data_IF_099973878711
#
_entry.id   IF_099973878711
#
_cell.length_a   1.000
_cell.length_b   1.000
_cell.length_c   1.000
_cell.angle_alpha   90.00
_cell.angle_beta   90.00
_cell.angle_gamma   90.00
#
_symmetry.space_group_name_H-M   'P 1'
#
loop_
_entity.id
_entity.type
_entity.pdbx_description
1 polymer ?
#
# COMPACT_ATOMS: atom_id res chain seq x y z
N UNK A 1 9.24 -7.41 -17.95
CA UNK A 1 9.40 -7.29 -16.06
C UNK A 1 9.42 -5.91 -15.70
N UNK A 2 8.49 -5.39 -15.22
CA UNK A 2 9.06 -4.18 -14.40
C UNK A 2 9.55 -4.97 -12.97
N UNK A 3 10.61 -3.87 -12.94
CA UNK A 3 11.17 -3.90 -11.17
C UNK A 3 10.37 -3.11 -10.54
N UNK A 4 9.61 -3.25 -9.86
CA UNK A 4 9.03 -2.14 -8.53
C UNK A 4 9.99 -2.17 -7.87
N UNK A 5 10.11 -0.63 -7.21
CA UNK A 5 10.59 -0.11 -5.83
C UNK A 5 9.52 -0.27 -4.88
N UNK A 6 9.46 -0.98 -4.21
CA UNK A 6 8.93 -1.15 -2.95
C UNK A 6 8.18 0.21 -2.10
N UNK A 7 6.79 -0.56 -1.96
CA UNK A 7 5.90 0.12 -0.55
C UNK A 7 6.66 0.36 0.21
N UNK A 8 7.39 1.43 0.75
CA UNK A 8 7.77 1.61 2.10
C UNK A 8 6.91 2.37 2.80
N UNK A 9 6.39 1.62 4.15
CA UNK A 9 6.30 2.43 5.30
C UNK A 9 6.90 3.18 5.84
N UNK A 10 7.29 4.39 5.51
CA UNK A 10 8.55 5.26 5.99
C UNK A 10 8.17 6.29 7.40
N UNK A 11 8.13 5.95 8.29
CA UNK A 11 8.44 7.47 9.30
C UNK A 11 10.24 8.05 8.51
N UNK A 12 10.01 8.68 7.85
CA UNK A 12 10.53 10.16 8.70
C UNK A 12 12.38 10.22 7.42
N UNK A 13 12.17 10.49 6.08
CA UNK A 13 13.24 10.97 5.46
C UNK A 13 13.07 11.51 4.10
N UNK A 14 13.55 12.50 3.79
CA UNK A 14 13.27 13.28 2.49
C UNK A 14 14.80 13.06 1.13
N UNK A 15 14.18 13.09 0.30
CA UNK A 15 15.40 12.73 -1.05
C UNK A 15 14.56 13.68 -2.17
N UNK A 16 14.83 14.59 -2.16
CA UNK A 16 14.35 15.47 -3.40
C UNK A 16 15.19 15.12 -4.69
N UNK A 17 14.68 14.53 -6.40
CA UNK A 17 14.81 15.05 -7.52
C UNK A 17 13.38 15.42 -8.06
N UNK A 18 13.98 16.48 -8.77
CA UNK A 18 12.86 17.18 -9.00
C UNK A 18 12.51 16.64 -10.56
N UNK A 19 11.02 16.92 -10.52
CA UNK A 19 10.60 16.46 -11.75
C UNK A 19 9.16 16.87 -11.59
N UNK A 20 8.79 18.33 -12.04
CA UNK A 20 7.85 19.14 -12.10
C UNK A 20 6.49 18.24 -11.94
N UNK A 21 5.16 18.27 -11.34
CA UNK A 21 4.33 17.76 -11.65
C UNK A 21 3.54 17.98 -12.81
N UNK A 22 3.25 17.00 -13.95
CA UNK A 22 2.02 17.36 -14.55
C UNK A 22 1.28 17.65 -13.85
N UNK A 23 0.02 18.86 -13.81
CA UNK A 23 -1.57 19.16 -13.25
C UNK A 23 -1.74 18.16 -12.70
N UNK A 24 -2.09 17.66 -11.56
CA UNK A 24 -2.68 16.21 -11.19
C UNK A 24 -4.12 16.80 -11.35
N UNK A 25 -5.18 15.65 -12.28
CA UNK A 25 -6.65 15.76 -12.32
C UNK A 25 -7.17 15.83 -10.95
N UNK A 26 -8.19 15.97 -10.34
CA UNK A 26 -9.28 16.26 -9.27
C UNK A 26 -8.53 14.43 -8.67
N UNK A 27 -8.09 14.04 -7.38
CA UNK A 27 -7.47 13.26 -7.07
C UNK A 27 -8.97 12.24 -7.43
N UNK A 28 -8.43 10.74 -7.92
CA UNK A 28 -9.26 9.85 -7.93
C UNK A 28 -8.36 8.44 -8.02
N UNK A 29 -9.19 7.35 -8.02
CA UNK A 29 -8.54 6.25 -8.05
C UNK A 29 -7.81 6.05 -9.32
N UNK A 30 -8.25 6.74 -10.51
CA UNK A 30 -7.35 6.68 -11.62
C UNK A 30 -6.13 7.14 -12.00
N UNK A 31 -6.29 8.15 -10.77
CA UNK A 31 -4.97 8.52 -10.51
C UNK A 31 -3.69 7.43 -9.70
N UNK A 32 -4.14 6.33 -9.09
CA UNK A 32 -2.95 5.42 -8.90
C UNK A 32 -3.47 4.47 -9.98
N UNK A 33 -3.55 4.43 -11.17
CA UNK A 33 -3.27 3.82 -12.51
C UNK A 33 -1.89 3.26 -12.59
N UNK A 34 -0.74 4.03 -12.08
CA UNK A 34 0.44 3.98 -12.32
C UNK A 34 0.80 2.57 -11.24
N UNK A 35 0.50 2.16 -10.64
CA UNK A 35 0.29 0.98 -9.54
C UNK A 35 -0.20 0.09 -10.74
N UNK A 36 -0.99 -0.49 -11.20
CA UNK A 36 -1.56 -1.36 -12.12
C UNK A 36 -0.60 -2.45 -12.78
N UNK A 37 -0.39 -3.81 -12.50
CA UNK A 37 0.42 -4.78 -12.87
C UNK A 37 1.04 -5.51 -12.17
N UNK A 38 1.73 -6.46 -12.83
CA UNK A 38 2.07 -7.39 -11.84
C UNK A 38 3.74 -7.31 -11.61
N UNK A 39 4.33 -6.98 -10.49
CA UNK A 39 5.46 -6.76 -9.51
C UNK A 39 6.47 -7.52 -8.92
N UNK A 40 6.98 -7.82 -9.08
CA UNK A 40 8.39 -8.30 -8.18
C UNK A 40 9.16 -7.88 -7.50
N UNK A 41 9.71 -7.76 -6.33
CA UNK A 41 10.79 -6.47 -5.16
C UNK A 41 11.37 -7.73 -3.87
N UNK A 42 11.28 -6.45 -3.12
CA UNK A 42 11.56 -6.59 -1.56
C UNK A 42 10.52 -5.51 -0.95
N UNK A 43 10.18 -6.65 0.43
CA UNK A 43 9.31 -5.76 1.36
C UNK A 43 10.03 -5.72 2.35
N UNK A 44 9.98 -4.40 2.94
CA UNK A 44 10.86 -4.26 4.41
C UNK A 44 9.68 -4.24 5.03
N UNK A 45 9.93 -4.59 6.30
CA UNK A 45 9.56 -4.43 7.44
C UNK A 45 10.42 -4.58 8.78
N UNK A 46 10.09 -2.86 8.95
CA UNK A 46 10.24 -2.28 10.23
C UNK A 46 9.84 -2.81 11.56
N UNK A 47 10.27 -3.51 12.28
CA UNK A 47 9.86 -3.93 13.91
C UNK A 47 10.04 -3.22 14.73
N UNK A 48 10.38 -1.88 14.66
CA UNK A 48 10.43 -0.81 15.81
C UNK A 48 11.48 -1.04 16.91
N UNK A 49 12.44 -1.48 16.62
CA UNK A 49 13.83 -1.72 17.55
C UNK A 49 14.89 -2.91 17.03
N UNK A 50 14.60 -3.65 16.42
CA UNK A 50 15.00 -4.87 15.92
C UNK A 50 15.84 -4.19 14.41
N UNK A 51 16.65 -5.40 14.08
CA UNK A 51 16.96 -5.07 12.33
C UNK A 51 15.48 -5.36 11.41
N UNK A 52 15.69 -4.42 10.55
CA UNK A 52 14.43 -4.61 9.75
C UNK A 52 14.49 -6.02 8.93
N UNK A 53 13.15 -7.03 8.95
CA UNK A 53 13.26 -7.67 8.17
C UNK A 53 12.45 -7.59 6.35
N UNK A 54 13.91 -8.33 5.83
CA UNK A 54 13.27 -8.12 3.96
C UNK A 54 12.89 -9.56 3.20
N UNK A 55 11.80 -9.70 3.03
CA UNK A 55 11.16 -10.41 2.34
C UNK A 55 11.00 -10.48 0.63
N UNK A 56 10.88 -11.49 0.23
CA UNK A 56 10.78 -11.15 -1.80
C UNK A 56 9.11 -11.50 -1.63
N UNK A 57 8.95 -10.70 -2.61
CA UNK A 57 7.28 -9.68 -2.62
C UNK A 57 7.01 -10.09 -4.38
N UNK A 58 6.00 -10.55 -4.05
CA UNK A 58 5.43 -10.89 -5.65
C UNK A 58 3.82 -9.81 -5.37
N UNK A 59 3.22 -9.08 -6.48
CA UNK A 59 2.03 -8.15 -6.67
C UNK A 59 1.57 -7.82 -7.54
N UNK A 60 -0.02 -8.32 -7.51
CA UNK A 60 -0.91 -8.08 -8.40
C UNK A 60 -2.08 -6.94 -8.44
N UNK A 61 -1.81 -6.00 -8.97
CA UNK A 61 -2.36 -4.70 -8.67
C UNK A 61 -3.21 -4.47 -10.19
N UNK A 62 -4.41 -4.53 -9.45
CA UNK A 62 -6.05 -3.85 -11.11
C UNK A 62 -6.59 -3.39 -10.02
N UNK A 63 -7.61 -2.74 -11.25
CA UNK A 63 -8.93 -1.84 -10.29
C UNK A 63 -9.87 -3.07 -11.18
N UNK A 64 -10.14 -3.50 -9.84
CA UNK A 64 -11.40 -4.14 -9.68
C UNK A 64 -12.89 -3.49 -9.23
N UNK A 65 -13.92 -4.94 -8.48
CA UNK A 65 -15.57 -4.28 -8.12
C UNK A 65 -15.79 -3.07 -8.65
N UNK A 66 -16.33 -3.27 -10.29
CA UNK A 66 -16.94 -2.60 -10.87
C UNK A 66 -16.11 -1.11 -10.79
N UNK A 67 -14.80 -0.75 -11.37
CA UNK A 67 -13.83 0.34 -11.22
C UNK A 67 -14.09 1.38 -10.05
N UNK A 68 -14.53 0.77 -8.97
CA UNK A 68 -14.66 1.71 -7.27
C UNK A 68 -13.52 1.37 -6.35
N UNK A 69 -12.65 0.24 -6.85
CA UNK A 69 -11.58 -0.39 -6.06
C UNK A 69 -9.91 -0.66 -7.01
N UNK A 70 -8.90 0.01 -6.46
CA UNK A 70 -7.95 -0.36 -6.29
C UNK A 70 -7.62 -2.00 -5.67
N UNK A 71 -7.52 -3.17 -6.29
CA UNK A 71 -6.67 -4.50 -5.33
C UNK A 71 -5.80 -4.69 -5.41
N UNK A 72 -5.19 -4.89 -4.56
CA UNK A 72 -4.13 -5.44 -4.68
C UNK A 72 -3.74 -6.89 -3.70
N UNK A 73 -2.91 -7.88 -5.03
CA UNK A 73 -3.05 -9.44 -4.52
C UNK A 73 -1.11 -9.41 -3.84
N UNK A 74 -0.78 -9.51 -2.51
CA UNK A 74 0.37 -9.22 -2.19
C UNK A 74 0.95 -10.37 -1.70
N UNK A 75 1.61 -11.39 -2.00
CA UNK A 75 2.61 -12.33 -1.11
C UNK A 75 4.13 -12.16 -0.63
N UNK A 76 4.35 -12.53 0.86
CA UNK A 76 5.79 -11.99 0.57
C UNK A 76 6.18 -13.05 1.18
N UNK A 77 7.46 -13.41 0.96
CA UNK A 77 7.72 -15.04 1.62
C UNK A 77 9.22 -13.87 3.05
N UNK A 78 9.47 -14.63 3.98
CA UNK A 78 10.09 -13.93 4.44
C UNK A 78 11.16 -15.13 4.96
N UNK A 79 12.92 -14.69 5.38
CA UNK A 79 13.51 -16.10 5.62
C UNK A 79 13.05 -17.05 6.81
N UNK A 80 13.40 -18.29 6.03
CA UNK A 80 12.93 -19.03 7.36
C UNK A 80 10.94 -19.33 7.61
N UNK A 81 10.16 -18.62 6.94
CA UNK A 81 8.86 -18.19 7.38
C UNK A 81 7.78 -19.18 5.85
N UNK A 82 6.91 -19.26 5.99
CA UNK A 82 5.60 -19.37 5.34
C UNK A 82 5.61 -17.93 4.56
N UNK A 83 5.04 -18.18 3.38
CA UNK A 83 4.72 -17.12 2.66
C UNK A 83 3.12 -16.48 3.40
N UNK A 84 2.99 -15.03 3.60
CA UNK A 84 1.85 -14.84 3.85
C UNK A 84 1.16 -14.30 2.70
N UNK A 85 0.09 -13.75 2.44
CA UNK A 85 -0.92 -13.69 1.86
C UNK A 85 -1.79 -12.64 2.16
N UNK A 86 -2.13 -11.17 1.50
CA UNK A 86 -2.39 -10.13 1.77
C UNK A 86 -3.20 -9.56 0.80
N UNK A 87 -4.46 -8.91 1.35
CA UNK A 87 -5.33 -8.03 0.46
C UNK A 87 -5.32 -6.73 0.36
N UNK A 88 -4.94 -5.93 -0.07
CA UNK A 88 -5.79 -4.79 -0.10
C UNK A 88 -6.81 -4.51 -0.69
N UNK A 89 -7.34 -3.27 -0.50
CA UNK A 89 -8.72 -2.88 -1.19
C UNK A 89 -8.61 -1.49 -0.96
N UNK A 90 -8.18 -0.52 -2.20
CA UNK A 90 -7.53 0.91 -1.95
C UNK A 90 -9.19 1.48 -2.51
N UNK A 91 -9.82 2.78 -2.10
CA UNK A 91 -10.73 3.14 -2.28
C UNK A 91 -10.43 4.85 -2.74
N UNK A 92 -11.12 5.64 -3.47
CA UNK A 92 -11.05 7.02 -3.32
C UNK A 92 -12.70 7.47 -2.53
N UNK A 93 -12.69 8.53 -1.71
CA UNK A 93 -13.68 9.08 -1.19
C UNK A 93 -13.56 10.25 -1.66
N UNK A 94 -14.92 10.94 -2.39
CA UNK A 94 -14.92 11.89 -3.18
C UNK A 94 -15.25 13.21 -2.19
N UNK A 95 -16.02 12.90 -1.11
CA UNK A 95 -16.63 13.79 0.46
C UNK A 95 -15.27 14.39 0.77
N UNK A 96 -14.40 13.41 1.47
CA UNK A 96 -13.40 13.79 2.14
C UNK A 96 -12.03 14.15 1.34
N UNK A 97 -11.41 13.98 0.15
CA UNK A 97 -11.10 14.16 -1.03
C UNK A 97 -10.07 12.99 -0.78
N UNK A 98 -9.62 11.83 0.45
CA UNK A 98 -9.04 11.28 0.67
C UNK A 98 -9.17 9.73 0.21
N UNK A 99 -7.92 8.54 0.32
CA UNK A 99 -7.69 7.63 0.17
C UNK A 99 -8.20 6.69 1.46
N UNK A 100 -8.81 5.64 1.09
CA UNK A 100 -9.08 4.54 2.34
C UNK A 100 -8.44 3.41 1.72
N UNK A 101 -8.34 2.66 2.34
CA UNK A 101 -7.39 1.39 2.40
C UNK A 101 -7.98 0.46 3.22
N UNK A 102 -7.69 -1.10 3.04
CA UNK A 102 -8.17 -2.03 3.90
C UNK A 102 -7.02 -3.08 3.56
N UNK A 103 -6.70 -3.43 4.60
CA UNK A 103 -5.46 -4.58 5.05
C UNK A 103 -6.11 -5.80 5.25
N UNK A 104 -6.21 -7.38 4.42
CA UNK A 104 -6.69 -8.22 5.05
C UNK A 104 -5.14 -9.02 5.06
N UNK A 105 -5.08 -9.61 6.14
CA UNK A 105 -3.82 -10.63 5.78
C UNK A 105 -3.89 -12.05 7.02
N UNK A 106 -3.53 -13.16 6.20
CA UNK A 106 -4.08 -14.31 7.00
C UNK A 106 -3.60 -14.62 8.49
N UNK A 107 -2.71 -13.65 9.06
CA UNK A 107 -2.13 -13.28 10.55
C UNK A 107 -3.43 -13.08 11.09
N UNK A 108 -4.14 -12.14 10.85
CA UNK A 108 -5.95 -11.40 11.29
C UNK A 108 -6.79 -11.83 11.11
N UNK A 109 -8.14 -12.08 11.90
CA UNK A 109 -9.43 -12.04 11.29
C UNK A 109 -10.16 -10.83 11.14
N UNK A 110 -9.50 -9.88 11.93
CA UNK A 110 -9.98 -8.34 11.39
C UNK A 110 -9.04 -7.48 10.48
N UNK A 111 -9.29 -6.66 9.34
CA UNK A 111 -8.75 -5.91 8.69
C UNK A 111 -7.86 -4.60 9.07
N UNK A 112 -6.98 -4.00 8.82
CA UNK A 112 -6.68 -2.79 9.20
C UNK A 112 -7.29 -1.79 8.37
N UNK A 113 -7.63 -0.87 8.77
CA UNK A 113 -8.07 0.31 8.37
C UNK A 113 -7.04 1.65 7.86
N UNK A 114 -7.00 2.34 7.01
CA UNK A 114 -5.90 3.23 6.66
C UNK A 114 -6.60 4.15 6.02
N UNK A 115 -5.88 5.58 6.35
CA UNK A 115 -6.57 6.70 5.34
C UNK A 115 -5.39 7.73 4.84
N UNK A 116 -5.66 8.42 3.97
CA UNK A 116 -4.23 9.29 3.29
C UNK A 116 -4.66 9.82 2.01
N UNK A 117 -3.61 10.04 1.64
CA UNK A 117 -2.84 11.39 0.28
C UNK A 117 -2.25 10.54 -0.54
N UNK A 118 -2.20 11.05 -1.30
CA UNK A 118 -1.49 10.97 -3.00
C UNK A 118 -0.35 12.14 -3.40
N UNK A 119 0.66 12.21 -3.25
CA UNK A 119 1.62 13.04 -3.39
C UNK A 119 2.66 12.67 -4.88
N UNK A 120 2.31 13.29 -5.59
CA UNK A 120 2.83 12.74 -6.91
C UNK A 120 2.76 11.26 -6.86
N UNK A 121 3.68 10.48 -7.44
CA UNK A 121 3.55 8.77 -7.28
C UNK A 121 3.51 8.37 -6.22
N UNK A 122 3.19 8.92 -4.91
CA UNK A 122 3.71 8.28 -3.48
C UNK A 122 2.35 8.23 -2.89
N UNK A 123 1.67 7.33 -2.53
CA UNK A 123 0.63 7.17 -1.55
C UNK A 123 1.01 6.78 -0.34
N UNK A 124 0.42 7.55 0.58
CA UNK A 124 0.75 7.45 2.00
C UNK A 124 -0.76 7.51 2.79
N UNK A 125 -0.57 6.26 3.72
CA UNK A 125 -1.50 5.44 4.19
C UNK A 125 -1.29 5.71 5.57
N UNK A 126 -1.92 6.50 6.37
CA UNK A 126 -1.84 6.04 7.80
C UNK A 126 -3.39 5.11 8.78
N UNK A 127 -2.61 4.14 9.41
CA UNK A 127 -3.56 3.43 9.86
C UNK A 127 -4.13 4.19 11.15
N UNK A 128 -5.89 4.15 10.83
CA UNK A 128 -6.51 4.87 12.06
C UNK A 128 -5.87 4.23 13.40
N UNK A 129 -6.39 4.88 13.98
CA UNK A 129 -5.66 4.21 15.63
C UNK A 129 -6.95 2.77 16.01
N UNK A 130 -6.64 1.74 16.11
CA UNK A 130 -7.48 0.56 16.42
C UNK A 130 -8.08 1.25 17.13
N UNK A 131 -9.81 0.91 16.53
CA UNK A 131 -10.97 1.53 17.72
C UNK A 131 -10.69 0.27 19.32
N UNK A 132 -11.37 0.24 20.16
CA UNK A 132 -11.29 0.02 21.51
C UNK A 132 -10.81 -1.63 20.98
N UNK A 133 -9.62 -2.06 21.83
CA UNK A 133 -9.09 -3.44 21.99
C UNK A 133 -9.96 -4.47 22.02
N UNK A 134 -9.92 -5.39 22.17
CA UNK A 134 -10.53 -6.89 22.45
C UNK A 134 -11.07 -6.80 23.40
N UNK A 135 -12.57 -6.95 23.71
CA UNK A 135 -12.90 -6.65 24.91
C UNK A 135 -12.91 -7.73 25.64
#
# INVERSE_FOLDING_TARGET
>A
MKSLVCFLLVCGGAFTLGQQPAAQSPNSLDNLSFMKGDWTGKQNFDTGGGPAMVGDATDRIEIGIAGKYLCEMLSTTMPGRKPTDTRHFISYDKQSGKYTAWWFNDTSTHPTEFTGDLSGNKLILLSSPSGPGPV
#
